data_IF_977777488971
#
_entry.id   IF_977777488971
#
_cell.length_a   1.000
_cell.length_b   1.000
_cell.length_c   1.000
_cell.angle_alpha   90.00
_cell.angle_beta   90.00
_cell.angle_gamma   90.00
#
_symmetry.space_group_name_H-M   'P 1'
#
loop_
_entity.id
_entity.type
_entity.pdbx_description
1 polymer ?
#
# COMPACT_ATOMS: atom_id res chain seq x y z
N UNK A 1 4.47 -0.49 -11.92
CA UNK A 1 4.90 -0.47 -10.18
C UNK A 1 5.32 -1.94 -9.84
N UNK A 2 6.25 -2.52 -9.39
CA UNK A 2 6.27 -3.96 -8.53
C UNK A 2 5.64 -4.27 -7.62
N UNK A 3 5.87 -5.08 -6.74
CA UNK A 3 5.18 -5.40 -5.53
C UNK A 3 6.01 -4.82 -3.99
N UNK A 4 7.67 -4.79 -4.70
CA UNK A 4 8.56 -4.02 -3.63
C UNK A 4 8.45 -2.72 -3.46
N UNK A 5 7.69 -2.20 -5.00
CA UNK A 5 7.74 -0.78 -4.72
C UNK A 5 7.03 -0.34 -4.28
N UNK A 6 5.19 -0.93 -4.29
CA UNK A 6 4.17 -0.47 -3.70
C UNK A 6 4.39 -0.84 -2.08
N UNK A 7 5.16 -1.95 -1.38
CA UNK A 7 5.52 -2.20 0.22
C UNK A 7 6.28 -0.81 0.19
N UNK A 8 7.24 -0.39 -0.64
CA UNK A 8 8.21 0.75 -0.22
C UNK A 8 7.73 1.72 0.08
N UNK A 9 6.65 2.16 -1.21
CA UNK A 9 6.21 3.65 -0.66
C UNK A 9 5.28 3.62 0.55
N UNK A 10 4.72 2.25 0.65
CA UNK A 10 3.56 2.34 1.62
C UNK A 10 3.98 2.55 3.29
N UNK A 11 5.64 1.88 3.09
CA UNK A 11 6.99 1.65 4.70
C UNK A 11 7.09 3.85 4.69
N UNK A 12 7.43 4.05 3.39
CA UNK A 12 8.02 5.53 3.49
C UNK A 12 6.79 6.10 3.74
N UNK A 13 5.56 5.80 4.29
CA UNK A 13 4.31 7.22 4.45
C UNK A 13 3.86 6.91 5.47
N UNK A 14 4.87 5.85 6.34
CA UNK A 14 5.06 5.89 7.94
C UNK A 14 3.59 4.43 7.95
N UNK A 15 3.53 3.63 7.77
CA UNK A 15 2.44 2.33 8.18
C UNK A 15 3.79 1.14 7.49
N UNK A 16 3.33 0.54 8.59
CA UNK A 16 3.80 -0.90 9.28
C UNK A 16 2.97 -1.79 8.91
N UNK A 17 3.92 -3.32 8.74
CA UNK A 17 3.50 -4.70 8.94
C UNK A 17 2.37 -4.79 7.44
N UNK A 18 3.02 -4.10 6.32
CA UNK A 18 1.82 -4.65 4.82
C UNK A 18 1.69 -5.99 4.67
N UNK A 19 0.58 -6.38 4.48
CA UNK A 19 0.07 -7.48 4.17
C UNK A 19 -1.17 -7.47 2.68
N UNK A 20 -1.08 -8.06 2.35
CA UNK A 20 -2.14 -8.41 1.88
C UNK A 20 -1.92 -7.70 0.22
N UNK A 21 -0.82 -7.47 -0.37
CA UNK A 21 -0.34 -6.65 -0.86
C UNK A 21 -1.03 -7.23 -2.63
N UNK A 22 -1.91 -6.52 -3.19
CA UNK A 22 -2.48 -7.49 -4.73
C UNK A 22 -2.39 -6.05 -5.47
N UNK A 23 -1.98 -6.25 -6.85
CA UNK A 23 -2.18 -5.44 -7.64
C UNK A 23 -3.31 -5.51 -8.71
N UNK A 24 -4.61 -4.53 -8.66
CA UNK A 24 -5.52 -4.78 -9.50
C UNK A 24 -5.21 -4.55 -10.79
N UNK A 25 -6.06 -4.80 -11.96
CA UNK A 25 -5.90 -4.78 -13.31
C UNK A 25 -6.02 -3.47 -14.01
N UNK A 26 -6.12 -2.45 -12.94
CA UNK A 26 -6.52 -1.26 -13.37
C UNK A 26 -5.17 -0.54 -12.93
N UNK A 27 -3.98 -1.59 -12.84
CA UNK A 27 -2.94 -1.14 -12.18
C UNK A 27 -2.79 -0.42 -10.98
N UNK A 28 -3.90 0.00 -10.11
CA UNK A 28 -3.44 0.28 -8.75
C UNK A 28 -3.67 -0.69 -7.93
N UNK A 29 -2.41 -1.18 -6.39
CA UNK A 29 -1.97 -2.03 -5.51
C UNK A 29 -2.96 -1.67 -4.64
N UNK A 30 -3.49 -2.84 -4.07
CA UNK A 30 -4.66 -2.79 -2.90
C UNK A 30 -3.52 -3.62 -1.71
N UNK A 31 -3.53 -2.78 -0.34
CA UNK A 31 -2.69 -3.51 0.44
C UNK A 31 -3.06 -2.95 2.01
N UNK A 32 -3.16 -4.16 2.70
CA UNK A 32 -3.64 -3.31 4.32
C UNK A 32 -2.39 -3.66 5.14
N UNK A 33 -2.22 -2.34 5.97
CA UNK A 33 -1.20 -2.27 6.34
C UNK A 33 -1.56 -1.44 8.26
N UNK A 34 -0.48 -1.41 9.21
CA UNK A 34 -0.72 -0.84 10.31
C UNK A 34 0.08 0.62 10.62
N UNK A 35 -1.69 1.15 10.98
CA UNK A 35 -0.73 3.24 11.18
C UNK A 35 -1.22 3.52 13.02
N UNK A 36 0.38 2.99 13.67
CA UNK A 36 0.02 2.85 15.04
C UNK A 36 -0.49 1.81 15.03
N UNK A 37 -1.71 1.37 15.70
CA UNK A 37 -1.99 0.24 16.28
C UNK A 37 -3.77 -0.49 15.26
N UNK A 38 -3.93 0.64 14.24
CA UNK A 38 -4.89 1.12 13.36
C UNK A 38 -4.61 -0.28 11.80
N UNK A 39 -5.44 -1.20 11.99
CA UNK A 39 -5.07 -2.03 10.41
C UNK A 39 -5.97 -1.00 9.12
N UNK A 40 -5.59 -0.35 8.38
CA UNK A 40 -5.72 0.35 7.62
C UNK A 40 -5.60 -0.84 5.90
N UNK A 41 -6.93 0.30 4.78
CA UNK A 41 -6.97 -0.60 3.73
C UNK A 41 -6.12 0.83 3.24
N UNK A 42 -4.76 0.33 2.10
CA UNK A 42 -4.45 1.25 1.56
C UNK A 42 -4.43 0.81 0.35
N UNK A 43 -4.13 2.09 -1.03
CA UNK A 43 -4.01 1.89 -2.19
C UNK A 43 -3.29 2.55 -2.71
N UNK A 44 -2.17 2.31 -3.46
CA UNK A 44 -1.18 2.56 -4.16
C UNK A 44 -1.26 2.44 -5.56
N UNK A 45 -1.28 3.99 -6.10
CA UNK A 45 -1.50 4.52 -7.42
C UNK A 45 -0.37 3.98 -8.16
N UNK A 46 -0.55 3.42 -9.72
CA UNK A 46 0.44 3.44 -10.88
C UNK A 46 1.99 4.49 -10.37
N UNK A 47 1.65 5.65 -9.59
CA UNK A 47 2.90 6.62 -10.22
C UNK A 47 2.92 6.65 -8.72
N UNK A 48 2.98 5.33 -7.65
CA UNK A 48 3.14 5.74 -6.35
C UNK A 48 2.81 6.22 -5.61
N UNK A 49 1.37 6.81 -5.57
CA UNK A 49 0.78 7.71 -4.92
C UNK A 49 -0.25 6.69 -3.72
N UNK A 50 0.00 6.87 -2.43
CA UNK A 50 -0.53 5.95 -1.31
C UNK A 50 -1.72 6.71 -0.63
N UNK A 51 -2.90 6.09 -0.84
CA UNK A 51 -4.10 6.42 -0.40
C UNK A 51 -4.79 5.58 0.79
N UNK A 52 -5.02 6.23 1.79
CA UNK A 52 -5.69 5.56 2.78
C UNK A 52 -7.30 5.15 2.67
N UNK A 53 -8.13 4.55 2.60
CA UNK A 53 -9.75 3.55 2.64
C UNK A 53 -10.00 3.54 4.08
#
# INVERSE_FOLDING_TARGET
MTETAAKAAIEADGYKGVRALARGSDGVWKASALRGQTEVLLSVGPTGSVSEK
#
